data_IF_598491441794
#
_entry.id   IF_598491441794
#
_cell.length_a   1.000
_cell.length_b   1.000
_cell.length_c   1.000
_cell.angle_alpha   90.00
_cell.angle_beta   90.00
_cell.angle_gamma   90.00
#
_symmetry.space_group_name_H-M   'P 1'
#
loop_
_entity.id
_entity.type
_entity.pdbx_description
1 polymer ?
#
# COMPACT_ATOMS: atom_id res chain seq x y z
N UNK A 1 -2.83 6.37 0.98
CA UNK A 1 -2.54 6.44 -0.74
C UNK A 1 -3.30 7.99 -1.51
N UNK A 2 -3.98 8.20 -1.55
CA UNK A 2 -4.94 9.07 -2.57
C UNK A 2 -4.21 10.55 -2.28
N UNK A 3 -4.28 10.79 -1.10
CA UNK A 3 -4.14 12.01 -0.30
C UNK A 3 -2.34 12.63 -0.65
N UNK A 4 -1.88 10.88 -0.88
CA UNK A 4 0.09 11.18 -0.96
C UNK A 4 -0.01 11.39 -2.42
N UNK A 5 -0.48 10.71 -3.82
CA UNK A 5 -1.08 11.16 -4.80
C UNK A 5 -0.97 12.32 -5.77
N UNK A 6 -2.19 12.84 -4.78
CA UNK A 6 -2.30 14.53 -5.25
C UNK A 6 -1.04 15.39 -4.52
N UNK A 7 -0.61 15.27 -3.30
CA UNK A 7 0.43 15.81 -2.88
C UNK A 7 1.23 15.72 -3.84
N UNK A 8 2.29 14.30 -4.64
CA UNK A 8 2.88 14.44 -5.50
C UNK A 8 2.43 14.84 -6.97
N UNK A 9 1.17 15.19 -7.27
CA UNK A 9 1.20 15.75 -8.46
C UNK A 9 0.60 17.02 -7.98
N UNK A 10 0.44 18.05 -7.33
CA UNK A 10 0.42 19.21 -6.95
C UNK A 10 2.03 19.72 -6.83
N UNK A 11 2.97 19.03 -6.34
CA UNK A 11 4.34 19.34 -6.83
C UNK A 11 4.82 19.19 -8.16
N UNK A 12 4.91 18.44 -8.73
CA UNK A 12 4.76 18.12 -10.13
C UNK A 12 3.95 19.27 -11.20
N UNK A 13 2.67 20.68 -10.10
CA UNK A 13 2.36 21.64 -10.89
C UNK A 13 3.17 22.83 -10.54
N UNK A 14 3.83 22.65 -9.74
CA UNK A 14 4.41 24.00 -9.00
C UNK A 14 3.98 24.39 -7.66
N UNK A 15 2.61 23.67 -7.20
CA UNK A 15 1.99 24.14 -6.18
C UNK A 15 2.62 23.85 -4.80
N UNK A 16 3.75 23.92 -4.69
CA UNK A 16 4.30 23.98 -3.69
C UNK A 16 3.71 23.95 -2.46
N UNK A 17 2.64 24.72 -2.10
CA UNK A 17 2.35 24.46 -0.98
C UNK A 17 1.42 23.50 -0.44
N UNK A 18 0.21 23.53 -1.69
CA UNK A 18 -0.56 22.37 -1.52
C UNK A 18 0.32 21.03 -1.51
N UNK A 19 1.48 21.03 -2.45
CA UNK A 19 1.49 19.88 -2.18
C UNK A 19 2.31 18.80 -0.42
N UNK A 20 2.27 19.87 -0.57
CA UNK A 20 3.73 20.39 1.68
C UNK A 20 2.41 19.75 2.35
N UNK A 21 1.33 20.68 2.34
CA UNK A 21 0.11 20.46 2.93
C UNK A 21 -0.43 18.94 2.97
N UNK A 22 -0.36 18.59 2.00
CA UNK A 22 -1.40 17.31 1.30
C UNK A 22 -0.57 16.21 1.85
N UNK A 23 1.13 16.28 1.80
CA UNK A 23 1.91 15.67 2.07
C UNK A 23 1.53 15.15 3.47
N UNK A 24 2.00 15.89 4.24
CA UNK A 24 1.80 15.79 5.97
C UNK A 24 -0.02 15.24 6.64
N UNK A 25 -0.33 16.17 5.87
CA UNK A 25 -1.56 15.25 6.00
C UNK A 25 -1.56 13.52 6.10
N UNK A 26 -1.33 13.25 4.35
CA UNK A 26 -1.07 11.78 4.26
C UNK A 26 -0.33 11.13 5.28
N UNK A 27 0.89 11.72 5.83
CA UNK A 27 1.81 11.27 6.37
C UNK A 27 0.66 10.76 7.97
N UNK A 28 -0.17 11.91 8.46
CA UNK A 28 -0.42 11.95 9.85
C UNK A 28 -1.89 10.55 9.60
N UNK A 29 -2.79 10.61 8.31
CA UNK A 29 -3.65 9.66 7.48
C UNK A 29 -2.81 7.80 7.95
N UNK A 30 -1.90 8.02 7.37
CA UNK A 30 -1.23 6.80 7.58
C UNK A 30 -0.68 6.27 8.54
N UNK A 31 0.11 7.22 9.48
CA UNK A 31 0.23 6.87 10.68
C UNK A 31 -0.98 6.39 11.80
N UNK A 32 -2.19 7.34 11.64
CA UNK A 32 -3.82 7.04 12.07
C UNK A 32 -4.04 5.30 11.52
N UNK A 33 -4.03 5.09 10.01
CA UNK A 33 -4.28 3.82 9.65
C UNK A 33 -2.93 2.51 10.25
N UNK A 34 -2.36 2.98 10.41
CA UNK A 34 -1.18 1.99 10.89
C UNK A 34 -1.71 1.31 12.54
N UNK A 35 -1.91 2.86 13.58
CA UNK A 35 -2.08 2.31 14.55
C UNK A 35 -3.36 1.12 14.80
N UNK A 36 -4.26 1.66 13.86
CA UNK A 36 -5.82 0.90 14.03
C UNK A 36 -5.95 -0.58 13.22
N UNK A 37 -4.56 -0.54 12.22
CA UNK A 37 -4.33 -1.74 11.74
C UNK A 37 -3.65 -2.73 13.06
N UNK A 38 -2.95 -1.98 13.36
CA UNK A 38 -1.81 -2.48 14.68
C UNK A 38 -2.55 -3.07 16.15
N UNK A 39 -3.91 -2.48 15.99
CA UNK A 39 -4.74 -2.73 17.12
C UNK A 39 -5.48 -3.76 17.02
N UNK A 40 -5.61 -4.08 15.36
CA UNK A 40 -6.86 -4.54 15.23
C UNK A 40 -6.26 -6.50 14.43
N UNK A 41 -4.80 -6.30 14.39
CA UNK A 41 -3.90 -7.22 14.44
C UNK A 41 -3.94 -7.83 15.64
N UNK A 42 -4.04 -7.04 16.58
CA UNK A 42 -3.67 -7.59 17.99
C UNK A 42 -5.21 -8.04 18.77
N UNK A 43 -5.96 -7.38 18.66
CA UNK A 43 -7.46 -7.40 19.07
C UNK A 43 -7.89 -8.74 18.70
N UNK A 44 -8.10 -8.67 17.15
CA UNK A 44 -8.77 -9.27 15.90
C UNK A 44 -7.98 -10.45 14.84
N UNK A 45 -7.16 -10.89 15.63
CA UNK A 45 -6.39 -11.79 14.81
C UNK A 45 -6.74 -12.94 13.90
N UNK A 46 -8.28 -13.31 14.64
CA UNK A 46 -8.80 -14.45 13.93
C UNK A 46 -9.69 -14.01 12.92
N UNK A 47 -10.10 -12.88 13.03
CA UNK A 47 -11.13 -12.08 11.76
C UNK A 47 -10.40 -11.46 10.49
N UNK A 48 -9.14 -11.19 11.24
CA UNK A 48 -8.00 -10.68 10.04
C UNK A 48 -7.18 -12.27 9.17
N UNK A 49 -6.50 -13.02 10.07
CA UNK A 49 -6.81 -14.19 9.51
C UNK A 49 -7.57 -14.70 8.15
N UNK A 50 -8.92 -14.70 8.86
CA UNK A 50 -10.24 -14.73 7.92
C UNK A 50 -9.75 -13.93 6.53
N UNK A 51 -9.75 -12.55 6.85
CA UNK A 51 -9.76 -11.79 6.07
C UNK A 51 -8.92 -11.85 4.32
N UNK A 52 -8.12 -12.24 5.63
CA UNK A 52 -6.37 -12.71 4.53
C UNK A 52 -6.66 -13.92 3.25
N UNK A 53 -7.73 -15.15 3.68
CA UNK A 53 -8.12 -16.15 2.91
C UNK A 53 -9.11 -15.79 2.37
N UNK A 54 -10.02 -14.96 2.51
CA UNK A 54 -10.80 -14.75 1.46
C UNK A 54 -10.27 -13.34 0.58
N UNK A 55 -10.55 -13.43 -0.82
CA UNK A 55 -9.63 -13.18 -1.63
C UNK A 55 -10.04 -11.39 -2.48
N UNK A 56 -11.54 -11.62 -2.05
CA UNK A 56 -12.09 -10.31 -1.97
C UNK A 56 -11.76 -9.15 -1.30
N UNK A 57 -11.53 -9.70 0.04
CA UNK A 57 -10.72 -8.67 1.11
C UNK A 57 -9.45 -8.78 1.04
N UNK A 58 -8.65 -9.58 0.86
CA UNK A 58 -7.21 -10.11 0.97
C UNK A 58 -6.38 -8.93 -0.03
N UNK A 59 -7.17 -8.59 -1.15
CA UNK A 59 -6.80 -7.61 -2.19
C UNK A 59 -6.46 -6.65 -1.40
N UNK A 60 -7.82 -5.74 -0.68
CA UNK A 60 -7.47 -4.56 -0.19
C UNK A 60 -6.19 -4.23 0.72
N UNK A 61 -5.53 -5.53 1.27
CA UNK A 61 -4.29 -5.16 2.36
C UNK A 61 -2.80 -4.61 0.90
N UNK A 62 -3.26 -4.52 -0.08
CA UNK A 62 -2.08 -4.06 -0.74
C UNK A 62 -2.06 -2.37 -0.95
N UNK A 63 -3.36 -1.74 -0.42
CA UNK A 63 -3.42 0.00 -0.40
C UNK A 63 -2.62 -0.04 0.68
N UNK A 64 -1.92 -0.64 1.52
CA UNK A 64 -0.96 -0.38 2.57
C UNK A 64 0.44 -0.03 1.90
N UNK A 65 0.91 -1.52 0.66
CA UNK A 65 2.17 -1.69 -0.11
C UNK A 65 2.08 0.29 -0.78
N UNK A 66 0.79 0.41 -1.45
CA UNK A 66 0.58 1.50 -2.45
C UNK A 66 0.69 2.99 -1.58
N UNK A 67 0.61 2.87 -0.08
CA UNK A 67 0.02 4.20 0.75
C UNK A 67 2.15 4.06 1.41
N UNK A 68 2.47 3.34 1.51
CA UNK A 68 4.22 3.22 1.89
C UNK A 68 5.27 3.54 0.86
N UNK A 69 4.93 3.42 -0.55
CA UNK A 69 5.51 3.53 -1.57
C UNK A 69 5.55 5.39 -2.23
N UNK A 70 4.10 5.58 -1.77
CA UNK A 70 3.63 6.94 -2.16
C UNK A 70 4.40 7.83 -1.17
N UNK A 71 4.33 7.33 0.23
CA UNK A 71 5.51 8.13 1.05
C UNK A 71 6.69 8.07 1.09
N UNK A 72 7.39 7.06 0.28
CA UNK A 72 8.56 7.31 1.03
C UNK A 72 8.52 8.01 -0.73
N UNK A 73 8.09 7.82 -2.09
CA UNK A 73 8.42 9.17 -2.96
C UNK A 73 8.13 10.60 -2.72
N UNK A 74 7.28 10.81 -1.52
CA UNK A 74 7.07 12.05 -1.19
C UNK A 74 8.14 12.70 -0.33
N UNK A 75 8.84 11.83 0.15
CA UNK A 75 10.16 12.20 1.38
C UNK A 75 11.35 12.07 0.20
N UNK A 76 11.24 11.69 -0.83
CA UNK A 76 12.37 12.37 -1.91
C UNK A 76 12.23 13.05 -2.51
N UNK A 77 11.07 13.39 -2.33
CA UNK A 77 10.92 15.32 -2.74
C UNK A 77 11.47 16.13 -1.76
N UNK A 78 11.14 15.71 -0.51
CA UNK A 78 12.09 16.36 0.95
C UNK A 78 13.87 16.33 0.89
N UNK A 79 14.23 15.21 0.11
CA UNK A 79 15.41 15.75 0.33
C UNK A 79 15.70 14.04 1.56
N UNK A 80 14.59 13.55 2.04
CA UNK A 80 14.92 12.67 3.08
C UNK A 80 15.29 11.30 2.95
N UNK A 81 16.20 11.42 1.91
CA UNK A 81 16.17 9.65 1.21
C UNK A 81 16.88 8.64 2.33
N UNK A 82 17.19 8.59 3.36
CA UNK A 82 17.39 7.50 4.08
C UNK A 82 15.96 6.96 4.77
N UNK A 83 14.86 8.01 5.12
CA UNK A 83 13.93 7.60 5.30
C UNK A 83 12.94 7.19 4.73
N UNK A 84 13.38 7.88 3.27
CA UNK A 84 12.68 7.19 2.07
C UNK A 84 12.60 5.74 1.63
N UNK A 85 14.08 5.32 1.62
CA UNK A 85 14.29 3.93 1.50
C UNK A 85 14.25 2.91 2.82
N UNK A 86 14.20 2.82 3.73
CA UNK A 86 12.77 2.97 4.79
C UNK A 86 11.98 2.24 4.38
N UNK A 87 11.16 3.58 4.03
CA UNK A 87 9.94 3.19 3.68
C UNK A 87 9.80 2.49 1.98
N UNK A 88 10.35 2.53 1.31
CA UNK A 88 10.95 1.80 0.37
C UNK A 88 11.07 0.04 0.32
N UNK A 89 11.71 -0.01 1.50
CA UNK A 89 12.29 -1.34 2.09
C UNK A 89 10.85 -1.71 2.94
N UNK A 90 10.38 -1.63 3.44
CA UNK A 90 8.74 -2.02 4.10
C UNK A 90 7.61 -2.40 2.92
N UNK A 91 7.58 -0.71 2.04
CA UNK A 91 6.88 -1.42 0.60
C UNK A 91 7.13 -2.72 -0.20
N UNK A 92 8.15 -2.48 0.13
CA UNK A 92 8.54 -3.70 -1.25
C UNK A 92 8.60 -5.12 -0.38
N UNK A 93 9.07 -5.73 1.24
CA UNK A 93 8.75 -6.04 1.93
C UNK A 93 6.63 -6.60 1.94
N UNK A 94 5.95 -5.62 2.16
CA UNK A 94 4.87 -6.37 1.92
C UNK A 94 4.29 -6.27 1.07
N UNK A 95 4.66 -5.98 -0.16
CA UNK A 95 4.01 -6.27 -1.47
C UNK A 95 4.87 -7.80 -1.48
N UNK A 96 6.01 -8.12 -1.19
CA UNK A 96 6.49 -9.54 -1.69
C UNK A 96 5.78 -10.83 -0.64
N UNK A 97 5.66 -10.22 0.48
CA UNK A 97 4.62 -10.91 1.73
C UNK A 97 3.45 -11.42 0.95
N UNK A 98 2.51 -9.97 0.74
CA UNK A 98 1.40 -10.07 0.29
C UNK A 98 1.03 -10.65 -1.23
N UNK A 99 2.06 -10.32 -1.63
CA UNK A 99 2.31 -11.06 -3.21
C UNK A 99 2.39 -12.30 -3.45
N UNK A 100 3.05 -12.32 -2.83
CA UNK A 100 3.07 -14.59 -2.86
C UNK A 100 1.72 -15.18 -2.01
N UNK A 101 1.74 -14.86 -0.69
CA UNK A 101 0.63 -15.08 0.24
C UNK A 101 -0.72 -15.22 -0.02
N UNK A 102 -1.26 -13.97 -0.98
CA UNK A 102 -2.84 -13.94 -0.95
C UNK A 102 -3.09 -14.58 -2.31
N UNK A 103 -2.21 -14.96 -3.11
CA UNK A 103 -2.13 -15.82 -4.96
C UNK A 103 -2.62 -17.05 -4.38
N UNK A 104 -1.46 -17.68 -2.83
CA UNK A 104 -0.90 -19.01 -3.26
C UNK A 104 -2.52 -19.41 -1.92
N UNK A 105 -3.08 -18.62 -0.97
CA UNK A 105 -3.96 -18.86 -0.19
C UNK A 105 -5.40 -18.73 -1.11
N UNK A 106 -5.60 -17.72 -2.27
CA UNK A 106 -6.47 -17.77 -2.82
C UNK A 106 -6.81 -18.57 -3.97
N UNK A 107 -5.99 -19.13 -4.32
CA UNK A 107 -5.35 -20.04 -5.84
C UNK A 107 -5.55 -21.64 -5.39
N UNK A 108 -4.79 -21.84 -4.15
CA UNK A 108 -4.69 -23.75 -3.72
C UNK A 108 -5.89 -23.71 -2.53
N UNK A 109 -6.48 -22.76 -1.81
CA UNK A 109 -7.14 -23.10 -0.82
C UNK A 109 -8.80 -23.22 -1.49
N UNK A 110 -9.10 -22.93 -2.86
CA UNK A 110 -10.07 -22.80 -3.29
C UNK A 110 -10.80 -23.91 -4.17
N UNK A 111 -11.11 -24.67 -3.26
CA UNK A 111 -11.42 -26.51 -4.01
C UNK A 111 -12.83 -26.10 -4.77
N UNK A 112 -13.54 -25.00 -4.28
CA UNK A 112 -15.50 -25.34 -4.28
C UNK A 112 -16.07 -24.07 -4.81
N UNK A 113 -15.06 -22.64 -5.66
CA UNK A 113 -16.05 -21.87 -6.23
C UNK A 113 -15.29 -21.06 -7.68
N UNK A 114 -15.73 -20.85 -8.19
CA UNK A 114 -15.34 -20.49 -10.09
C UNK A 114 -14.64 -18.99 -9.38
N UNK A 115 -13.65 -18.84 -9.15
CA UNK A 115 -12.56 -17.46 -9.42
C UNK A 115 -13.10 -15.93 -9.76
N UNK A 116 -13.82 -16.98 -10.95
CA UNK A 116 -14.39 -15.03 -12.24
C UNK A 116 -15.64 -14.51 -11.05
N UNK A 117 -16.60 -15.14 -10.44
CA UNK A 117 -17.65 -14.69 -9.57
C UNK A 117 -17.05 -13.82 -8.10
N UNK A 118 -15.60 -14.04 -7.68
CA UNK A 118 -15.01 -13.00 -7.00
C UNK A 118 -14.13 -11.83 -7.35
N UNK A 119 -13.94 -11.71 -8.60
CA UNK A 119 -13.61 -10.66 -9.18
C UNK A 119 -14.51 -9.44 -9.10
N UNK A 120 -13.39 -8.23 -8.35
CA UNK A 120 -13.74 -7.24 -8.32
C UNK A 120 -13.02 -5.83 -8.48
N UNK A 121 -13.36 -4.88 -8.12
CA UNK A 121 -12.22 -3.68 -8.14
C UNK A 121 -11.01 -3.63 -7.60
N UNK A 122 -11.15 -4.68 -6.28
CA UNK A 122 -9.87 -4.34 -5.02
C UNK A 122 -8.63 -5.22 -5.98
N UNK A 123 -9.17 -6.24 -6.67
CA UNK A 123 -8.12 -6.73 -7.52
C UNK A 123 -7.18 -6.04 -8.24
N UNK A 124 -7.36 -5.34 -8.69
CA UNK A 124 -6.71 -4.00 -9.48
C UNK A 124 -5.69 -3.50 -8.41
N UNK A 125 -5.72 -3.31 -7.38
CA UNK A 125 -4.89 -2.91 -6.08
C UNK A 125 -3.90 -3.82 -6.37
N UNK A 126 -3.61 -4.97 -6.45
CA UNK A 126 -2.48 -5.68 -6.54
C UNK A 126 -1.65 -5.45 -8.07
N UNK A 127 -2.07 -4.87 -8.91
CA UNK A 127 -1.41 -4.22 -10.09
C UNK A 127 -0.54 -2.84 -9.60
N UNK A 128 -2.05 -1.86 -9.09
CA UNK A 128 -1.46 -0.65 -8.53
C UNK A 128 -0.53 -1.02 -7.52
N UNK A 129 -0.50 -2.13 -6.60
CA UNK A 129 0.62 -2.07 -5.16
C UNK A 129 2.00 -2.20 -5.77
N UNK A 130 1.89 -2.93 -6.85
CA UNK A 130 3.57 -3.87 -7.57
C UNK A 130 3.59 -2.24 -8.46
N UNK A 131 3.07 -2.12 -9.73
CA UNK A 131 3.87 -0.39 -9.99
C UNK A 131 4.26 0.86 -9.01
N UNK A 132 3.51 0.85 -7.96
CA UNK A 132 3.89 1.78 -6.99
C UNK A 132 5.62 1.50 -6.56
N UNK A 133 5.34 -0.05 -6.33
CA UNK A 133 7.21 -0.76 -6.09
C UNK A 133 8.45 0.26 -7.07
N UNK A 134 7.95 -0.45 -8.17
CA UNK A 134 8.97 -0.32 -9.55
C UNK A 134 8.75 1.22 -9.49
N UNK A 135 7.54 2.22 -9.34
CA UNK A 135 7.99 3.56 -9.66
C UNK A 135 9.21 4.42 -8.81
N UNK A 136 9.07 3.81 -6.86
CA UNK A 136 9.72 4.05 -6.12
C UNK A 136 10.73 3.83 -6.42
N UNK A 137 11.21 2.35 -6.89
CA UNK A 137 12.46 1.86 -6.68
C UNK A 137 13.64 3.24 -7.34
N UNK A 138 14.59 2.73 -5.89
CA UNK A 138 15.75 4.08 -6.29
C UNK A 138 16.31 3.73 -7.89
N UNK A 139 16.10 5.02 -8.21
CA UNK A 139 17.00 5.73 -9.39
C UNK A 139 17.74 6.63 -9.69
N UNK A 140 17.70 7.41 -8.04
CA UNK A 140 17.85 8.56 -7.47
C UNK A 140 19.18 8.84 -7.64
N UNK A 141 20.19 8.29 -8.48
CA UNK A 141 21.79 8.67 -8.79
C UNK A 141 21.94 9.10 -10.71
#
# INVERSE_FOLDING_TARGET
MATGIVSIGAELKGLHLLSVTLFWLAVALYVFFIVLTAVRLVRYRDAVRDDLHDPTRAFGFFTAVAGTNVLATGLVGFGMIPLALVLFGLGALLWLVLGYGIPFTAILGSSTRPVSAGVNGTWLVWAVAAQSVAVTAPRWY
#
